data_IF_165707412936
#
_entry.id   IF_165707412936
#
_cell.length_a   1.000
_cell.length_b   1.000
_cell.length_c   1.000
_cell.angle_alpha   90.00
_cell.angle_beta   90.00
_cell.angle_gamma   90.00
#
_symmetry.space_group_name_H-M   'P 1'
#
loop_
_entity.id
_entity.type
_entity.pdbx_description
1 polymer ?
#
# COMPACT_ATOMS: atom_id res chain seq x y z
N UNK A 1 -0.49 12.00 0.56
CA UNK A 1 0.71 10.97 0.84
C UNK A 1 0.73 10.53 1.78
N UNK A 2 0.93 8.56 1.90
CA UNK A 2 0.60 8.26 3.39
C UNK A 2 1.99 8.34 4.04
N UNK A 3 1.80 8.30 5.77
CA UNK A 3 2.81 7.89 6.51
C UNK A 3 4.15 7.13 5.75
N UNK A 4 5.57 7.46 5.79
CA UNK A 4 6.92 6.29 6.09
C UNK A 4 6.82 5.80 6.89
N UNK A 5 6.16 5.90 8.03
CA UNK A 5 6.01 4.99 9.37
C UNK A 5 4.75 4.00 9.09
N UNK A 6 4.57 3.94 7.86
CA UNK A 6 3.04 2.96 7.63
C UNK A 6 3.76 1.40 7.55
N UNK A 7 4.82 1.48 7.51
CA UNK A 7 5.70 -0.07 7.31
C UNK A 7 5.84 -0.58 8.68
N UNK A 8 5.86 0.42 9.94
CA UNK A 8 6.26 -0.28 11.29
C UNK A 8 4.39 -1.23 11.79
N UNK A 9 3.50 -0.93 10.71
CA UNK A 9 2.44 -1.95 11.25
C UNK A 9 2.44 -3.11 10.75
N UNK A 10 3.58 -4.03 11.45
CA UNK A 10 3.69 -5.74 11.45
C UNK A 10 2.10 -6.41 11.05
N UNK A 11 1.49 -5.93 11.93
CA UNK A 11 0.07 -6.67 12.11
C UNK A 11 -1.01 -6.36 11.02
N UNK A 12 -0.81 -5.44 10.42
CA UNK A 12 -1.55 -4.74 9.40
C UNK A 12 -2.25 -5.82 8.58
N UNK A 13 -3.29 -6.33 8.69
CA UNK A 13 -3.72 -7.52 7.65
C UNK A 13 -4.66 -7.00 6.19
N UNK A 14 -4.63 -5.53 6.22
CA UNK A 14 -5.88 -5.09 5.25
C UNK A 14 -5.61 -3.36 5.43
N UNK A 15 -5.52 -2.96 4.13
CA UNK A 15 -5.10 -1.79 3.56
C UNK A 15 -5.94 -1.42 2.45
N UNK A 16 -6.98 -0.27 2.98
CA UNK A 16 -7.86 0.31 1.68
C UNK A 16 -7.90 1.74 1.48
N UNK A 17 -7.18 1.94 0.59
CA UNK A 17 -6.85 3.73 0.16
C UNK A 17 -8.00 3.52 -0.87
N UNK A 18 -9.13 5.14 -0.64
CA UNK A 18 -10.16 5.56 -1.77
C UNK A 18 -10.18 7.44 -1.56
N UNK A 19 -10.44 7.29 -3.11
CA UNK A 19 -10.66 8.08 -3.29
C UNK A 19 -9.63 9.69 -3.41
N UNK A 20 -8.45 9.02 -3.29
CA UNK A 20 -7.17 10.12 -2.87
C UNK A 20 -6.77 10.43 -4.34
N UNK A 21 -7.16 11.04 -4.92
CA UNK A 21 -7.08 11.64 -6.54
C UNK A 21 -5.68 12.42 -6.44
N UNK A 22 -5.22 12.92 -5.21
CA UNK A 22 -3.82 13.42 -5.45
C UNK A 22 -2.56 12.75 -4.95
N UNK A 23 -3.16 11.36 -4.28
CA UNK A 23 -1.76 10.19 -4.25
C UNK A 23 -1.46 9.99 -5.42
N UNK A 24 -0.13 10.47 -5.73
CA UNK A 24 0.70 9.99 -6.63
C UNK A 24 1.78 8.55 -6.28
N UNK A 25 2.41 8.49 -5.25
CA UNK A 25 3.12 7.16 -4.78
C UNK A 25 2.78 6.53 -3.39
N UNK A 26 3.14 5.71 -2.91
CA UNK A 26 2.92 4.73 -1.65
C UNK A 26 4.34 4.83 -1.00
N UNK A 27 4.13 5.13 0.11
CA UNK A 27 6.08 5.10 0.60
C UNK A 27 6.14 3.82 0.92
N UNK A 28 7.72 3.44 0.47
CA UNK A 28 8.25 2.67 0.02
C UNK A 28 8.33 1.51 1.04
N UNK A 29 8.08 1.87 2.56
CA UNK A 29 8.25 1.64 3.70
C UNK A 29 6.74 0.08 3.69
N UNK A 30 5.68 0.32 2.37
CA UNK A 30 4.99 -0.53 2.84
C UNK A 30 5.32 -1.97 2.26
N UNK A 31 6.26 -2.10 1.26
CA UNK A 31 7.05 -3.40 1.23
C UNK A 31 7.01 -4.12 2.95
N UNK A 32 7.25 -3.53 4.02
CA UNK A 32 8.11 -3.91 5.63
C UNK A 32 6.36 -4.44 6.05
N UNK A 33 5.11 -4.42 5.21
CA UNK A 33 3.54 -4.92 6.12
C UNK A 33 3.63 -6.62 5.91
N UNK A 34 4.38 -6.88 6.53
CA UNK A 34 4.35 -8.60 6.03
C UNK A 34 3.40 -9.75 6.25
N UNK A 35 2.39 -8.84 7.26
CA UNK A 35 1.03 -9.75 7.14
C UNK A 35 0.08 -9.12 6.30
N UNK A 36 0.22 -8.38 5.21
CA UNK A 36 -0.85 -7.80 4.60
C UNK A 36 -1.26 -8.80 3.19
N UNK A 37 -2.28 -8.89 3.56
CA UNK A 37 -3.07 -9.95 2.90
C UNK A 37 -3.38 -9.72 1.54
N UNK A 38 -4.09 -8.33 2.03
CA UNK A 38 -5.27 -7.64 0.57
C UNK A 38 -4.91 -6.13 0.56
N UNK A 39 -4.82 -5.08 -0.34
CA UNK A 39 -4.69 -4.25 -0.31
C UNK A 39 -5.28 -3.37 -1.84
N UNK A 40 -6.46 -2.61 -1.15
CA UNK A 40 -7.27 -2.23 -2.13
C UNK A 40 -7.05 -0.76 -2.44
N UNK A 41 -7.05 -0.34 -3.65
CA UNK A 41 -6.75 1.12 -4.60
C UNK A 41 -7.82 1.51 -5.19
N UNK A 42 -8.92 2.30 -4.90
CA UNK A 42 -10.22 3.00 -5.52
C UNK A 42 -9.79 4.44 -5.47
N UNK A 43 -10.81 4.61 -6.62
CA UNK A 43 -10.74 6.42 -7.29
C UNK A 43 -9.94 6.82 -6.67
N UNK A 44 -8.69 6.59 -6.89
CA UNK A 44 -7.39 7.17 -6.49
C UNK A 44 -6.01 7.06 -8.28
N UNK A 45 -6.74 8.40 -8.95
CA UNK A 45 -6.64 8.69 -10.40
C UNK A 45 -5.36 8.91 -10.84
N UNK A 46 -4.56 9.72 -9.81
CA UNK A 46 -3.23 10.08 -10.15
C UNK A 46 -1.56 9.05 -9.66
N UNK A 47 -2.32 7.85 -8.76
CA UNK A 47 -1.72 6.74 -8.86
C UNK A 47 -1.42 6.08 -9.50
N UNK A 48 -0.12 5.99 -10.49
CA UNK A 48 0.49 5.37 -11.05
C UNK A 48 1.29 4.69 -11.23
N UNK A 49 1.99 3.79 -10.32
CA UNK A 49 3.22 3.20 -9.85
C UNK A 49 2.40 2.43 -8.41
N UNK A 50 2.89 1.41 -7.79
CA UNK A 50 3.36 0.99 -6.83
C UNK A 50 4.96 1.00 -6.74
N UNK A 51 5.59 1.13 -5.19
CA UNK A 51 6.38 0.55 -4.84
C UNK A 51 7.04 -0.27 -4.99
N UNK A 52 8.11 -0.72 -5.29
CA UNK A 52 9.15 -2.34 -5.67
C UNK A 52 8.91 -3.18 -4.52
N UNK A 53 8.98 -2.67 -2.84
CA UNK A 53 9.01 -3.89 -2.10
C UNK A 53 7.18 -4.02 -1.98
N UNK A 54 6.86 -4.02 -2.43
CA UNK A 54 5.15 -4.20 -2.84
C UNK A 54 5.22 -5.77 -3.18
N UNK A 55 6.06 -6.10 -4.42
CA UNK A 55 5.87 -7.39 -5.03
C UNK A 55 6.45 -8.51 -4.03
N UNK A 56 7.11 -8.23 -2.70
CA UNK A 56 7.93 -9.17 -2.36
C UNK A 56 6.89 -9.39 -1.37
N UNK A 57 5.82 -9.11 -0.85
CA UNK A 57 4.89 -9.30 -0.26
C UNK A 57 4.46 -10.46 -0.27
N UNK A 58 4.23 -11.84 0.60
CA UNK A 58 4.35 -13.23 0.22
C UNK A 58 2.92 -13.73 0.66
N UNK A 59 1.97 -12.72 0.61
CA UNK A 59 0.30 -13.12 0.97
C UNK A 59 -0.42 -12.06 0.17
N UNK A 60 -0.02 -10.80 -0.31
CA UNK A 60 -0.64 -9.54 -0.83
C UNK A 60 -1.51 -10.08 -2.42
N UNK A 61 -2.79 -9.83 -2.00
CA UNK A 61 -3.90 -10.00 -2.93
C UNK A 61 -4.06 -8.41 -3.44
N UNK A 62 -3.88 -7.73 -4.53
CA UNK A 62 -4.26 -6.53 -4.76
C UNK A 62 -5.78 -6.49 -5.60
N UNK A 63 -6.02 -5.78 -5.31
CA UNK A 63 -7.95 -5.57 -5.83
C UNK A 63 -8.08 -4.18 -6.23
#
# INVERSE_FOLDING_TARGET
>A
SLPEGIGSLSSLTYLRIEGCINLTSLPEGIGSLSSLTALRIEGCSNLTSLPEGIGSLPSLQVG
#
